data_IF_041668409924
#
_entry.id   IF_041668409924
#
_cell.length_a   1.000
_cell.length_b   1.000
_cell.length_c   1.000
_cell.angle_alpha   90.00
_cell.angle_beta   90.00
_cell.angle_gamma   90.00
#
_symmetry.space_group_name_H-M   'P 1'
#
loop_
_entity.id
_entity.type
_entity.pdbx_description
1 polymer ?
#
# COMPACT_ATOMS: atom_id res chain seq x y z
N UNK A 1 -4.02 -12.12 16.38
CA UNK A 1 -4.56 -12.51 17.94
C UNK A 1 -5.68 -11.49 18.46
N UNK A 2 -6.80 -11.48 19.30
CA UNK A 2 -7.82 -10.75 19.27
C UNK A 2 -7.08 -9.72 20.41
N UNK A 3 -7.75 -8.30 20.00
CA UNK A 3 -7.57 -7.16 20.50
C UNK A 3 -7.02 -6.92 22.07
N UNK A 4 -7.83 -7.78 22.80
CA UNK A 4 -8.06 -7.95 23.81
C UNK A 4 -7.16 -8.86 24.72
N UNK A 5 -6.08 -9.74 24.13
CA UNK A 5 -5.31 -11.04 24.08
C UNK A 5 -4.27 -10.24 24.62
N UNK A 6 -3.99 -9.75 25.88
CA UNK A 6 -2.91 -9.03 25.88
C UNK A 6 -1.39 -9.90 26.56
N UNK A 7 -1.71 -11.50 26.78
CA UNK A 7 -0.83 -12.57 27.40
C UNK A 7 -0.46 -12.55 25.88
N UNK A 8 -1.15 -13.04 24.22
CA UNK A 8 -0.53 -13.64 23.11
C UNK A 8 0.29 -12.21 22.89
N UNK A 9 -0.16 -10.88 22.83
CA UNK A 9 0.13 -9.88 22.11
C UNK A 9 1.66 -9.18 22.78
N UNK A 10 1.78 -9.79 24.22
CA UNK A 10 2.93 -9.58 24.47
C UNK A 10 4.06 -11.08 24.16
N UNK A 11 3.78 -11.90 23.61
CA UNK A 11 4.27 -13.24 22.96
C UNK A 11 5.10 -12.43 21.77
N UNK A 12 3.83 -12.03 21.38
CA UNK A 12 4.38 -11.89 19.91
C UNK A 12 5.38 -10.62 19.37
N UNK A 13 5.07 -9.36 20.43
CA UNK A 13 6.02 -8.13 20.52
C UNK A 13 7.33 -8.99 20.59
N UNK A 14 7.94 -10.16 21.39
CA UNK A 14 8.74 -10.42 21.25
C UNK A 14 9.68 -10.65 20.05
N UNK A 15 9.19 -11.36 19.14
CA UNK A 15 9.08 -11.51 17.67
C UNK A 15 8.99 -10.34 16.89
N UNK A 16 8.52 -9.19 16.95
CA UNK A 16 8.20 -8.38 15.90
C UNK A 16 9.58 -7.67 15.65
N UNK A 17 9.51 -7.45 14.35
CA UNK A 17 10.79 -6.45 14.06
C UNK A 17 9.80 -5.35 13.34
N UNK A 18 11.23 -3.51 14.38
CA UNK A 18 10.61 -2.77 14.71
C UNK A 18 10.41 -2.35 13.06
N UNK A 19 11.40 -2.14 12.41
CA UNK A 19 11.44 -1.68 10.83
C UNK A 19 10.45 -2.40 10.08
N UNK A 20 10.41 -3.56 9.73
CA UNK A 20 9.44 -3.84 8.72
C UNK A 20 7.85 -3.56 9.50
N UNK A 21 7.84 -4.15 10.88
CA UNK A 21 6.27 -2.84 11.04
C UNK A 21 6.31 -1.33 10.90
N UNK A 22 7.17 -0.79 10.40
CA UNK A 22 7.26 0.75 10.07
C UNK A 22 6.88 0.60 8.64
N UNK A 23 7.21 -0.56 8.06
CA UNK A 23 7.87 -0.75 6.64
C UNK A 23 6.10 -1.23 6.18
N UNK A 24 5.52 -1.90 6.82
CA UNK A 24 4.62 -2.62 6.46
C UNK A 24 3.40 -1.52 6.70
N UNK A 25 3.57 -0.94 7.93
CA UNK A 25 2.33 0.08 8.16
C UNK A 25 2.17 1.19 7.02
N UNK A 26 3.62 1.75 6.57
CA UNK A 26 3.36 2.36 5.59
C UNK A 26 2.63 1.80 4.18
N UNK A 27 3.23 0.47 3.91
CA UNK A 27 2.41 -0.11 2.63
C UNK A 27 0.93 -0.42 3.12
N UNK A 28 0.80 -0.71 4.41
CA UNK A 28 -0.60 -0.88 4.32
C UNK A 28 -1.83 0.38 3.90
N UNK A 29 -0.92 1.70 4.46
CA UNK A 29 -1.58 2.87 4.34
C UNK A 29 -2.57 2.84 2.99
N UNK A 30 -1.35 2.68 1.98
CA UNK A 30 -1.56 2.88 0.49
C UNK A 30 -2.77 2.13 0.32
N UNK A 31 -2.67 0.71 0.41
CA UNK A 31 -3.71 -0.57 0.27
C UNK A 31 -4.99 0.31 1.04
N UNK A 32 -5.17 0.92 1.59
CA UNK A 32 -6.40 0.81 2.68
C UNK A 32 -6.98 2.42 1.50
N UNK A 33 -5.79 3.32 1.24
CA UNK A 33 -6.52 4.43 0.38
C UNK A 33 -7.06 4.34 -0.80
N UNK A 34 -6.17 3.59 -1.59
CA UNK A 34 -6.73 3.26 -3.08
C UNK A 34 -7.53 2.40 -2.86
N UNK A 35 -8.75 2.48 -3.15
CA UNK A 35 -10.16 1.25 -3.23
C UNK A 35 -9.80 0.53 -4.83
N UNK A 36 -8.91 -0.02 -4.69
CA UNK A 36 -8.27 -1.40 -5.02
C UNK A 36 -9.42 -2.50 -4.50
N UNK A 37 -9.92 -3.03 -5.20
CA UNK A 37 -10.47 -4.06 -4.48
C UNK A 37 -9.62 -5.37 -4.96
N UNK A 38 -9.17 -6.25 -4.30
CA UNK A 38 -8.43 -7.22 -4.06
C UNK A 38 -7.44 -7.71 -5.76
N UNK A 39 -8.06 -7.40 -6.60
CA UNK A 39 -7.64 -7.81 -7.94
C UNK A 39 -6.82 -6.71 -8.54
N UNK A 40 -6.94 -5.04 -8.06
CA UNK A 40 -6.20 -4.33 -8.84
C UNK A 40 -4.72 -4.02 -8.76
N UNK A 41 -4.28 -4.03 -9.59
CA UNK A 41 -2.47 -4.54 -9.63
C UNK A 41 -1.78 -3.42 -9.06
N UNK A 42 -1.66 -2.93 -8.03
CA UNK A 42 -1.10 -1.92 -6.98
C UNK A 42 0.13 -2.65 -6.27
N UNK A 43 1.23 -1.87 -6.08
CA UNK A 43 1.84 -2.71 -5.15
C UNK A 43 2.71 -1.00 -4.32
N UNK A 44 3.09 -1.27 -3.19
CA UNK A 44 4.17 -1.11 -2.18
C UNK A 44 4.56 -1.59 -1.69
N UNK A 45 5.81 -0.52 -2.08
CA UNK A 45 7.41 -0.69 -0.66
C UNK A 45 7.84 0.35 -0.21
N UNK A 46 8.35 -0.36 0.93
CA UNK A 46 8.51 0.83 2.02
C UNK A 46 10.27 0.12 2.60
N UNK A 47 10.92 1.26 2.75
CA UNK A 47 12.35 0.79 3.36
C UNK A 47 12.65 1.65 4.26
N UNK A 48 13.07 1.17 5.76
CA UNK A 48 13.75 1.81 6.38
C UNK A 48 15.46 2.53 6.04
N UNK A 49 15.74 3.53 6.07
CA UNK A 49 17.18 3.88 6.06
C UNK A 49 17.60 5.27 7.09
N UNK A 50 17.91 4.25 8.28
CA UNK A 50 18.13 5.31 9.47
C UNK A 50 16.97 5.53 10.47
N UNK A 51 16.85 7.54 9.76
CA UNK A 51 15.36 7.84 10.33
C UNK A 51 14.84 8.21 9.51
N UNK A 52 15.01 7.91 8.39
CA UNK A 52 13.96 8.24 6.97
C UNK A 52 13.14 6.92 6.81
N UNK A 53 11.93 6.58 6.48
CA UNK A 53 11.11 6.23 5.78
C UNK A 53 11.21 5.95 4.04
N UNK A 54 11.63 5.25 2.92
CA UNK A 54 11.51 5.57 1.50
C UNK A 54 10.34 4.75 0.95
N UNK A 55 9.25 5.44 0.70
CA UNK A 55 8.25 4.69 -0.11
C UNK A 55 7.95 4.74 -1.47
N UNK A 56 8.08 3.75 -2.03
CA UNK A 56 7.45 3.77 -3.83
C UNK A 56 5.90 2.84 -4.11
N UNK A 57 5.41 3.80 -4.37
CA UNK A 57 3.79 2.79 -4.88
C UNK A 57 3.77 2.86 -6.62
N UNK A 58 3.11 1.55 -7.10
CA UNK A 58 3.08 1.71 -8.22
C UNK A 58 1.60 1.11 -8.66
N UNK A 59 1.32 1.27 -9.71
CA UNK A 59 -0.27 1.14 -10.29
C UNK A 59 -0.40 0.71 -11.74
N UNK A 60 -0.13 -0.01 -12.29
CA UNK A 60 -0.46 -0.54 -13.49
C UNK A 60 -1.91 -0.64 -14.23
N UNK A 61 -2.14 -0.04 -15.82
CA UNK A 61 -2.94 -0.60 -16.43
C UNK A 61 -3.04 -2.44 -16.54
N UNK A 62 -4.35 -2.63 -17.03
CA UNK A 62 -4.31 -4.00 -17.29
C UNK A 62 -3.72 -4.76 -18.18
N UNK A 63 -2.98 -3.82 -19.20
CA UNK A 63 -2.33 -4.22 -20.46
C UNK A 63 -1.22 -4.10 -20.11
N UNK A 64 -0.35 -3.28 -19.19
CA UNK A 64 0.71 -2.97 -18.74
C UNK A 64 1.57 -1.87 -19.05
N UNK A 65 0.73 -1.42 -19.95
CA UNK A 65 1.58 -0.28 -20.96
C UNK A 65 1.70 1.05 -20.13
N UNK A 66 0.79 1.95 -19.40
CA UNK A 66 0.40 2.59 -18.41
C UNK A 66 1.16 1.84 -17.16
N UNK A 67 1.70 2.82 -16.41
CA UNK A 67 1.88 2.87 -14.63
C UNK A 67 1.81 3.91 -14.19
N UNK A 68 1.98 4.36 -13.35
CA UNK A 68 2.00 5.58 -11.94
C UNK A 68 2.88 5.13 -11.00
N UNK A 69 3.59 5.94 -11.06
CA UNK A 69 4.73 5.88 -9.98
C UNK A 69 4.53 7.24 -8.86
N UNK A 70 4.81 6.24 -7.74
CA UNK A 70 4.80 7.99 -6.57
C UNK A 70 6.17 7.05 -5.80
N UNK A 71 6.96 8.06 -5.44
CA UNK A 71 7.88 8.12 -4.79
C UNK A 71 7.72 8.82 -3.72
N UNK A 72 7.87 8.83 -2.29
CA UNK A 72 8.07 9.48 -0.92
C UNK A 72 8.70 9.03 0.01
N UNK A 73 10.18 10.05 0.42
CA UNK A 73 10.43 9.64 1.62
C UNK A 73 10.08 10.46 2.88
N UNK A 74 9.93 10.13 3.81
CA UNK A 74 9.51 10.68 5.07
C UNK A 74 9.95 10.34 6.27
N UNK A 75 10.08 10.75 7.64
CA UNK A 75 10.23 10.36 9.55
C UNK A 75 9.59 8.74 8.88
N UNK A 76 10.59 7.94 9.88
CA UNK A 76 9.81 6.68 10.07
C UNK A 76 8.90 6.90 10.99
N UNK A 77 8.88 7.83 12.22
CA UNK A 77 8.00 7.77 13.24
C UNK A 77 6.56 8.14 12.30
N UNK A 78 6.36 8.58 11.66
CA UNK A 78 5.20 8.72 10.60
C UNK A 78 4.74 8.04 9.54
N UNK A 79 4.87 6.73 10.00
CA UNK A 79 4.54 6.00 8.50
C UNK A 79 3.09 5.93 7.87
N UNK A 80 2.08 5.89 8.68
CA UNK A 80 1.07 5.93 8.39
C UNK A 80 0.59 6.64 7.38
N UNK A 81 0.77 8.18 7.90
CA UNK A 81 0.95 9.09 7.01
C UNK A 81 1.70 9.58 5.77
N UNK A 82 2.75 8.90 5.90
CA UNK A 82 3.50 8.48 4.33
C UNK A 82 3.16 8.08 3.32
N UNK A 83 2.26 6.83 3.71
CA UNK A 83 1.23 5.99 3.31
C UNK A 83 0.53 6.73 2.74
N UNK A 84 -0.27 7.26 3.42
CA UNK A 84 -1.62 8.13 2.98
C UNK A 84 -0.99 8.91 2.05
N UNK A 85 -0.61 10.15 2.70
CA UNK A 85 0.21 11.13 1.66
C UNK A 85 0.78 10.73 -0.10
N UNK A 86 1.31 9.38 -0.28
CA UNK A 86 1.39 8.77 -1.44
C UNK A 86 0.46 8.05 -2.52
N UNK A 87 -0.79 7.22 -1.57
CA UNK A 87 -1.88 7.32 -1.93
C UNK A 87 -2.64 8.43 -2.24
N UNK A 88 -2.87 9.77 -1.63
CA UNK A 88 -3.15 11.11 -2.17
C UNK A 88 -2.73 11.57 -3.41
N UNK A 89 -1.44 11.50 -4.07
CA UNK A 89 -0.71 11.71 -4.84
C UNK A 89 -1.10 10.66 -6.12
N UNK A 90 -1.36 9.69 -5.57
CA UNK A 90 -1.66 8.32 -6.87
C UNK A 90 -2.76 8.86 -7.38
N UNK A 91 -3.75 9.17 -6.39
CA UNK A 91 -4.96 9.18 -6.88
C UNK A 91 -5.55 10.69 -7.70
N UNK A 92 -4.81 11.72 -7.25
CA UNK A 92 -4.72 12.82 -8.06
C UNK A 92 -3.75 12.61 -9.64
N UNK A 93 -3.29 11.56 -9.86
CA UNK A 93 -2.70 11.03 -10.77
C UNK A 93 -3.25 10.02 -11.56
N UNK A 94 -4.82 9.77 -11.45
CA UNK A 94 -5.68 9.23 -11.69
C UNK A 94 -5.25 7.52 -11.75
N UNK A 95 -4.93 6.81 -10.53
CA UNK A 95 -5.12 5.89 -10.47
C UNK A 95 -6.80 5.17 -10.39
N UNK A 96 -7.92 6.04 -9.92
CA UNK A 96 -9.53 6.01 -10.09
C UNK A 96 -9.48 5.58 -11.32
N UNK A 97 -8.74 5.69 -13.21
CA UNK A 97 -9.10 5.73 -14.31
C UNK A 97 -8.85 4.21 -14.33
N UNK A 98 -7.30 3.86 -14.25
CA UNK A 98 -6.93 2.12 -14.22
C UNK A 98 -7.69 1.82 -13.32
N UNK A 99 -8.09 1.90 -11.89
CA UNK A 99 -9.22 1.10 -11.27
C UNK A 99 -10.36 0.99 -12.41
N UNK A 100 -11.00 1.67 -12.74
CA UNK A 100 -12.31 1.36 -13.34
C UNK A 100 -11.98 0.30 -14.80
N UNK A 101 -10.88 0.81 -15.75
CA UNK A 101 -10.67 -0.13 -16.46
C UNK A 101 -10.40 -1.55 -16.35
N UNK A 102 -10.06 -2.00 -14.97
CA UNK A 102 -9.62 -3.16 -14.76
C UNK A 102 -10.79 -3.62 -14.30
N UNK A 103 -11.94 -2.61 -13.61
CA UNK A 103 -13.19 -3.68 -13.39
C UNK A 103 -14.05 -4.15 -14.35
N UNK A 104 -14.08 -3.34 -15.49
CA UNK A 104 -14.74 -3.60 -16.81
C UNK A 104 -14.16 -4.54 -17.47
N UNK A 105 -12.77 -4.98 -17.84
CA UNK A 105 -11.80 -5.45 -18.09
C UNK A 105 -12.23 -7.20 -17.79
N UNK A 106 -12.43 -6.88 -16.07
CA UNK A 106 -12.19 -8.73 -15.84
C UNK A 106 -13.68 -8.87 -15.71
N UNK A 107 -14.77 -7.80 -15.70
CA UNK A 107 -16.34 -8.11 -16.21
C UNK A 107 -16.34 -8.91 -17.37
N UNK A 108 -15.82 -8.21 -18.16
CA UNK A 108 -15.55 -8.70 -19.64
C UNK A 108 -15.15 -10.56 -19.50
N UNK A 109 -14.40 -10.63 -18.49
CA UNK A 109 -13.38 -12.17 -18.78
C UNK A 109 -14.38 -13.02 -17.99
N UNK A 110 -15.21 -12.89 -16.93
CA UNK A 110 -15.51 -13.41 -16.16
C UNK A 110 -17.23 -13.98 -17.14
N UNK A 111 -17.44 -13.39 -17.74
CA UNK A 111 -18.41 -13.77 -18.88
C UNK A 111 -18.49 -14.71 -19.60
N UNK A 112 -17.19 -15.37 -19.51
CA UNK A 112 -16.84 -16.32 -20.59
C UNK A 112 -16.71 -17.57 -19.81
#
# INVERSE_FOLDING_TARGET
CRKNDKDTMSMLQKIQDSNSRIEVESERAVSEFVESGCRFPVGAFAIVNGNSLDLTVIAYSIDGKKALIVKKSGSKSEPYKLGKDAADELQQKGVNDLAKDWRIKLEEWNKI
#
